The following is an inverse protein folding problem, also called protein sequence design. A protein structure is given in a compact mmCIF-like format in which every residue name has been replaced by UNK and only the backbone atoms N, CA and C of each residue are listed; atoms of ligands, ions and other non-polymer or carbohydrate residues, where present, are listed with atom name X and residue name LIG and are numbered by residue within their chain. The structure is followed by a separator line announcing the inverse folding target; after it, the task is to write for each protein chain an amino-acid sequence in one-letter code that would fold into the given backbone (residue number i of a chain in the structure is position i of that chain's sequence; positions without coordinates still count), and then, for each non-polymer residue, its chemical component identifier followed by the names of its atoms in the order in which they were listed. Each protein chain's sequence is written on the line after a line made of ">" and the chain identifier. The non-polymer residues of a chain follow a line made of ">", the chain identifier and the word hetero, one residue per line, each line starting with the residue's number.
data_IF_613350556404
#
_entry.id   IF_613350556404
#
_cell.length_a   1.000
_cell.length_b   1.000
_cell.length_c   1.000
_cell.angle_alpha   90.00
_cell.angle_beta   90.00
_cell.angle_gamma   90.00
#
_symmetry.space_group_name_H-M   'P 1'
#
loop_
_entity.id
_entity.type
_entity.pdbx_description
1 polymer ?
#
# COMPACT_ATOMS: atom_id res chain seq x y z
N UNK A 1 -12.48 -17.50 -16.45
CA UNK A 1 -11.86 -16.56 -16.17
C UNK A 1 -12.56 -15.38 -15.13
N UNK A 2 -13.93 -14.76 -15.56
CA UNK A 2 -14.61 -14.16 -15.19
C UNK A 2 -14.51 -14.50 -12.92
N UNK A 3 -14.95 -15.91 -13.02
CA UNK A 3 -14.62 -16.83 -11.59
C UNK A 3 -13.37 -16.36 -10.61
N UNK A 4 -12.29 -16.04 -11.60
CA UNK A 4 -11.00 -15.53 -10.64
C UNK A 4 -10.79 -14.23 -10.59
N UNK A 5 -11.09 -13.46 -11.54
CA UNK A 5 -11.29 -11.82 -11.22
C UNK A 5 -12.31 -11.32 -10.12
N UNK A 6 -13.48 -12.16 -9.98
CA UNK A 6 -14.34 -11.75 -8.91
C UNK A 6 -13.76 -12.02 -7.43
N UNK A 7 -12.87 -13.26 -7.77
CA UNK A 7 -12.06 -13.62 -6.44
C UNK A 7 -11.12 -12.74 -5.99
N UNK A 8 -10.74 -11.98 -6.53
CA UNK A 8 -9.71 -11.03 -6.72
C UNK A 8 -10.27 -9.48 -6.21
N UNK A 9 -11.47 -9.28 -6.54
CA UNK A 9 -12.00 -7.89 -5.91
C UNK A 9 -12.64 -8.28 -4.26
N UNK A 10 -13.02 -9.86 -4.20
CA UNK A 10 -13.54 -9.65 -3.01
C UNK A 10 -12.07 -10.36 -1.96
N UNK A 11 -11.33 -10.77 -2.15
CA UNK A 11 -10.28 -11.06 -1.30
C UNK A 11 -9.28 -9.33 -0.56
N UNK A 12 -9.65 -8.41 -1.44
CA UNK A 12 -9.08 -7.05 -0.91
C UNK A 12 -10.14 -5.85 -0.66
N UNK A 13 -11.36 -6.12 0.22
CA UNK A 13 -11.87 -4.68 0.33
C UNK A 13 -10.93 -4.05 1.54
N UNK A 14 -10.57 -4.27 2.41
CA UNK A 14 -9.73 -3.75 2.96
C UNK A 14 -8.58 -2.04 2.53
N UNK A 15 -8.44 -2.48 1.19
CA UNK A 15 -7.64 -2.03 0.70
C UNK A 15 -8.13 -1.18 -1.02
N UNK A 16 -9.60 -1.75 -1.26
CA UNK A 16 -10.05 -1.18 -2.39
C UNK A 16 -11.27 -0.21 -2.01
N UNK A 17 -11.84 -0.31 -0.79
CA UNK A 17 -13.12 0.35 -0.58
C UNK A 17 -12.88 1.20 0.23
N UNK A 18 -11.51 2.13 1.08
CA UNK A 18 -11.32 2.75 1.20
C UNK A 18 -10.39 3.73 -0.37
N UNK A 19 -9.80 3.43 -0.81
CA UNK A 19 -9.32 4.24 -1.82
C UNK A 19 -10.61 4.14 -2.81
N UNK A 20 -11.07 3.50 -3.71
CA UNK A 20 -12.51 3.56 -4.17
C UNK A 20 -13.78 5.02 -3.15
N UNK A 21 -13.88 4.87 -2.05
CA UNK A 21 -14.60 5.63 -1.33
C UNK A 21 -13.41 7.03 -1.37
N UNK A 22 -12.46 7.40 -0.92
CA UNK A 22 -11.79 8.66 -1.58
C UNK A 22 -11.56 9.21 -2.95
N UNK A 23 -11.71 8.53 -3.77
CA UNK A 23 -11.70 8.45 -5.15
C UNK A 23 -12.98 9.34 -6.14
N UNK A 24 -13.91 8.36 -5.17
CA UNK A 24 -15.23 8.81 -5.60
C UNK A 24 -15.85 10.46 -4.76
N UNK A 25 -14.78 10.52 -3.57
CA UNK A 25 -15.33 11.92 -2.69
C UNK A 25 -14.36 12.99 -3.17
N UNK A 26 -13.44 12.85 -4.27
CA UNK A 26 -12.44 13.56 -4.61
C UNK A 26 -11.57 13.40 -5.62
N UNK A 27 -11.02 14.32 -6.65
CA UNK A 27 -9.76 13.86 -7.73
C UNK A 27 -8.61 13.99 -7.28
N UNK A 28 -8.00 13.23 -7.38
CA UNK A 28 -6.41 12.72 -7.21
C UNK A 28 -6.00 13.26 -8.65
N UNK A 29 -4.24 13.93 -8.33
CA UNK A 29 -3.39 13.72 -9.61
C UNK A 29 -2.89 12.46 -9.91
N UNK A 30 -2.15 12.28 -11.02
CA UNK A 30 -1.72 11.18 -11.43
C UNK A 30 -0.52 11.18 -11.27
N UNK A 31 0.21 10.75 -10.57
CA UNK A 31 1.22 10.40 -10.13
C UNK A 31 2.51 11.07 -10.49
N UNK A 32 3.56 11.35 -9.85
CA UNK A 32 4.82 12.18 -10.44
C UNK A 32 5.20 10.97 -11.33
N UNK A 33 5.46 12.45 -12.86
CA UNK A 33 6.13 11.24 -13.87
C UNK A 33 7.34 10.64 -13.59
N UNK A 34 7.96 10.16 -13.44
CA UNK A 34 9.58 9.35 -13.49
C UNK A 34 10.14 8.72 -14.57
N UNK A 35 11.28 8.30 -14.69
CA UNK A 35 12.13 8.37 -15.91
C UNK A 35 11.73 6.59 -15.80
N UNK A 36 11.46 6.25 -17.25
CA UNK A 36 10.85 5.01 -16.91
C UNK A 36 12.39 4.02 -17.43
N UNK A 37 12.55 3.58 -16.24
CA UNK A 37 14.30 3.28 -16.48
C UNK A 37 13.95 1.44 -15.98
N UNK A 38 14.15 0.20 -16.88
CA UNK A 38 14.51 -1.04 -16.03
C UNK A 38 15.48 -1.51 -15.61
N UNK A 39 15.92 -2.47 -14.55
CA UNK A 39 16.95 -3.07 -13.65
C UNK A 39 17.39 -3.43 -14.41
N UNK A 40 18.71 -2.99 -14.39
CA UNK A 40 20.15 -3.77 -14.54
C UNK A 40 20.29 -5.41 -14.56
N UNK A 41 19.77 -6.16 -15.63
CA UNK A 41 19.58 -7.52 -15.69
C UNK A 41 21.09 -8.70 -14.27
N UNK A 42 21.64 -8.48 -14.46
CA UNK A 42 23.09 -8.34 -14.02
C UNK A 42 22.84 -8.76 -12.50
N UNK A 43 22.55 -6.91 -12.05
CA UNK A 43 22.22 -7.09 -10.64
C UNK A 43 20.99 -7.60 -10.20
N UNK A 44 19.93 -7.56 -10.96
CA UNK A 44 18.96 -8.26 -10.38
C UNK A 44 18.88 -9.43 -10.15
N UNK A 45 19.42 -10.48 -11.01
CA UNK A 45 19.89 -11.92 -11.61
C UNK A 45 20.85 -11.91 -10.11
N UNK A 46 21.61 -11.37 -9.13
CA UNK A 46 22.35 -11.37 -8.75
C UNK A 46 21.64 -11.20 -7.22
N UNK A 47 21.11 -10.37 -7.09
CA UNK A 47 20.13 -10.20 -5.97
C UNK A 47 19.22 -10.99 -5.34
N UNK A 48 18.55 -11.87 -6.82
CA UNK A 48 17.66 -12.90 -6.46
C UNK A 48 18.53 -14.16 -6.07
N UNK A 49 19.25 -14.43 -6.61
CA UNK A 49 20.19 -15.62 -6.45
C UNK A 49 20.68 -15.27 -4.75
N UNK A 50 21.48 -14.44 -4.20
CA UNK A 50 21.48 -14.21 -2.97
C UNK A 50 20.55 -13.87 -2.17
N UNK A 51 19.28 -13.98 -2.50
CA UNK A 51 17.37 -13.70 -1.75
C UNK A 51 17.81 -12.26 -0.89
N UNK A 52 18.75 -10.89 -1.45
CA UNK A 52 18.98 -9.80 -0.85
C UNK A 52 17.30 -9.19 -0.40
N UNK A 53 17.51 -9.05 1.04
CA UNK A 53 16.11 -8.12 0.93
C UNK A 53 16.48 -6.62 1.54
N UNK A 54 17.77 -6.27 1.32
CA UNK A 54 17.56 -4.36 1.60
C UNK A 54 17.63 -3.98 0.36
N UNK A 55 16.25 -3.27 0.44
CA UNK A 55 15.91 -2.17 -0.53
C UNK A 55 16.09 -1.18 -0.41
N UNK A 56 16.72 -0.80 0.75
CA UNK A 56 17.36 0.63 1.35
C UNK A 56 17.82 1.36 1.06
N UNK A 57 18.87 1.01 0.75
CA UNK A 57 19.93 1.90 0.06
C UNK A 57 19.68 2.14 -1.58
N UNK A 58 19.82 3.53 -2.06
CA UNK A 58 20.50 3.93 -2.84
C UNK A 58 21.46 2.85 -3.75
N UNK A 59 20.71 2.57 -5.46
CA UNK A 59 21.39 1.40 -6.10
C UNK A 59 21.17 -0.01 -5.77
N UNK A 60 20.36 -0.09 -5.00
CA UNK A 60 20.16 -2.08 -4.84
C UNK A 60 19.30 -2.54 -5.70
N UNK A 61 19.12 -3.33 -6.37
CA UNK A 61 17.81 -4.17 -7.16
C UNK A 61 16.98 -4.81 -6.07
N UNK A 62 15.91 -4.34 -6.88
CA UNK A 62 14.57 -5.35 -6.80
C UNK A 62 14.73 -6.76 -7.10
N UNK A 63 14.35 -7.89 -6.35
CA UNK A 63 14.50 -9.29 -6.84
C UNK A 63 13.38 -9.97 -6.81
N UNK A 64 13.17 -11.44 -7.33
CA UNK A 64 12.03 -12.25 -7.73
C UNK A 64 12.45 -13.22 -6.61
N UNK A 65 13.66 -13.95 -6.06
CA UNK A 65 14.07 -14.43 -5.12
C UNK A 65 14.27 -15.90 -5.68
N UNK A 66 15.65 -16.94 -5.23
CA UNK A 66 16.12 -18.16 -5.56
C UNK A 66 15.41 -18.95 -6.11
N UNK A 67 13.97 -18.98 -5.39
CA UNK A 67 12.98 -20.10 -5.89
C UNK A 67 12.40 -19.38 -7.50
N UNK A 68 12.00 -18.78 -7.73
CA UNK A 68 11.78 -17.95 -9.00
C UNK A 68 13.03 -18.75 -10.12
N UNK A 69 14.15 -18.10 -9.42
CA UNK A 69 15.37 -18.06 -10.27
C UNK A 69 15.27 -19.29 -10.73
N UNK A 70 15.24 -20.28 -10.06
CA UNK A 70 15.05 -21.80 -10.39
C UNK A 70 13.82 -22.25 -10.91
N UNK A 71 12.85 -21.80 -10.95
CA UNK A 71 11.34 -21.81 -11.78
C UNK A 71 11.51 -21.52 -13.31
N UNK A 72 12.65 -20.27 -13.78
CA UNK A 72 12.44 -19.98 -14.76
C UNK A 72 13.24 -20.98 -15.30
N UNK A 73 14.57 -21.78 -14.64
CA UNK A 73 15.41 -22.57 -15.56
C UNK A 73 14.61 -23.82 -15.53
N UNK A 74 14.10 -24.44 -14.45
CA UNK A 74 13.45 -25.67 -14.59
C UNK A 74 12.24 -25.54 -15.72
N UNK A 75 11.58 -24.96 -15.56
CA UNK A 75 10.51 -24.15 -16.39
C UNK A 75 10.94 -24.70 -18.10
N UNK A 76 12.05 -24.11 -18.44
CA UNK A 76 12.35 -24.71 -19.60
C UNK A 76 12.72 -26.32 -19.78
N UNK A 77 13.23 -26.69 -18.85
CA UNK A 77 13.43 -28.49 -19.32
C UNK A 77 12.16 -29.15 -19.23
N UNK A 78 11.38 -28.66 -18.53
CA UNK A 78 9.54 -28.97 -18.49
C UNK A 78 8.92 -28.56 -19.09
N UNK A 79 9.11 -27.69 -20.30
CA UNK A 79 8.13 -26.66 -20.91
C UNK A 79 7.58 -28.03 -21.91
N UNK A 80 7.82 -28.80 -22.53
CA UNK A 80 7.20 -29.36 -23.04
C UNK A 80 5.94 -30.58 -22.26
N UNK A 81 6.29 -30.85 -21.09
CA UNK A 81 5.28 -31.01 -20.09
C UNK A 81 3.77 -30.44 -19.96
N UNK A 82 4.17 -29.21 -19.92
CA UNK A 82 3.28 -27.86 -19.68
C UNK A 82 1.73 -28.28 -20.58
N UNK A 83 1.00 -27.80 -19.81
CA UNK A 83 -0.25 -27.79 -20.76
C UNK A 83 -0.42 -26.57 -21.78
N UNK A 84 -1.33 -25.81 -22.73
CA UNK A 84 -1.09 -24.86 -23.36
C UNK A 84 -1.52 -23.74 -22.25
N UNK A 85 -2.49 -24.13 -21.27
CA UNK A 85 -2.33 -22.43 -20.47
C UNK A 85 -1.65 -22.33 -19.59
N UNK A 86 -0.48 -23.67 -18.80
CA UNK A 86 0.84 -23.55 -18.46
C UNK A 86 1.79 -22.67 -19.02
N UNK A 87 1.53 -22.99 -20.19
CA UNK A 87 2.97 -22.58 -21.18
C UNK A 87 2.82 -21.07 -21.89
N UNK A 88 1.44 -20.40 -21.51
CA UNK A 88 1.14 -18.81 -21.39
C UNK A 88 1.56 -18.67 -20.48
N UNK A 89 1.33 -18.92 -19.01
CA UNK A 89 1.42 -18.53 -17.84
C UNK A 89 2.80 -18.19 -17.42
N UNK A 90 3.98 -19.56 -18.01
CA UNK A 90 5.60 -19.28 -17.98
C UNK A 90 5.80 -18.37 -19.37
N UNK A 91 5.28 -18.17 -19.84
CA UNK A 91 5.37 -17.01 -21.33
C UNK A 91 5.44 -15.88 -20.19
N UNK A 92 4.17 -15.94 -19.85
CA UNK A 92 3.79 -14.44 -19.16
C UNK A 92 5.41 -13.97 -17.93
N UNK A 93 5.24 -15.16 -17.23
CA UNK A 93 6.05 -14.80 -16.15
C UNK A 93 7.65 -14.64 -16.50
N UNK A 94 7.76 -15.13 -17.79
CA UNK A 94 9.18 -14.60 -18.47
C UNK A 94 9.36 -13.61 -19.20
N UNK A 95 8.13 -12.86 -19.93
CA UNK A 95 7.65 -11.63 -20.29
C UNK A 95 7.78 -10.48 -19.23
N UNK A 96 7.33 -10.72 -18.15
CA UNK A 96 6.81 -9.78 -17.26
C UNK A 96 8.60 -9.48 -16.62
N UNK A 97 9.01 -10.74 -16.43
CA UNK A 97 10.55 -10.30 -15.57
C UNK A 97 11.52 -9.77 -16.90
N UNK A 98 11.62 -9.88 -18.05
CA UNK A 98 11.98 -8.83 -19.13
C UNK A 98 11.58 -6.79 -19.27
N UNK A 99 10.17 -7.33 -19.17
CA UNK A 99 9.99 -5.80 -18.99
C UNK A 99 10.48 -5.24 -17.89
N UNK A 100 10.58 -5.91 -17.08
CA UNK A 100 11.13 -5.32 -15.49
C UNK A 100 12.48 -4.86 -15.77
N UNK A 101 13.26 -5.04 -16.71
CA UNK A 101 14.82 -5.29 -17.01
C UNK A 101 15.12 -3.92 -17.83
N UNK A 102 16.42 -3.67 -18.01
CA UNK A 102 16.69 -2.96 -18.86
C UNK A 102 17.41 -3.26 -20.26
N UNK A 103 16.68 -4.50 -20.72
CA UNK A 103 16.99 -5.05 -21.91
C UNK A 103 15.06 -4.72 -22.56
N UNK A 104 14.55 -4.12 -21.89
CA UNK A 104 12.99 -3.46 -22.39
C UNK A 104 13.50 -2.09 -22.85
N UNK A 105 13.17 -1.68 -23.98
CA UNK A 105 13.31 0.11 -24.25
C UNK A 105 12.42 0.68 -23.66
N UNK A 106 12.34 0.68 -22.92
CA UNK A 106 11.64 1.66 -21.94
C UNK A 106 11.51 3.12 -22.24
N UNK A 107 12.73 4.09 -22.55
CA UNK A 107 12.79 4.71 -23.45
C UNK A 107 12.08 5.01 -25.27
N UNK A 108 11.21 4.29 -25.30
CA UNK A 108 10.65 4.05 -26.48
C UNK A 108 9.03 4.72 -26.05
N UNK A 109 8.90 4.11 -24.31
CA UNK A 109 7.73 4.89 -24.00
C UNK A 109 7.49 5.88 -23.44
N UNK A 110 8.67 6.58 -23.13
CA UNK A 110 8.68 7.74 -22.33
C UNK A 110 8.13 8.47 -22.93
N UNK A 111 7.05 9.45 -22.02
CA UNK A 111 5.68 10.21 -23.12
C UNK A 111 4.65 9.41 -23.76
N UNK A 112 4.57 8.35 -23.53
CA UNK A 112 3.47 7.73 -23.47
C UNK A 112 2.54 7.82 -22.25
N UNK A 113 1.21 6.95 -22.31
CA UNK A 113 0.36 6.57 -21.50
C UNK A 113 0.76 5.67 -20.53
N UNK A 114 1.79 4.84 -21.02
CA UNK A 114 2.42 3.95 -19.93
C UNK A 114 2.79 4.43 -18.86
N UNK A 115 4.01 5.57 -19.41
CA UNK A 115 5.06 6.14 -17.97
C UNK A 115 4.12 6.40 -16.47
N UNK A 116 2.64 6.45 -16.88
CA UNK A 116 2.22 6.26 -15.14
C UNK A 116 2.13 4.60 -14.53
N UNK A 117 3.20 4.04 -14.74
CA UNK A 117 3.72 2.68 -14.40
C UNK A 117 4.48 3.24 -13.49
N UNK A 118 5.63 4.26 -13.44
CA UNK A 118 6.41 4.95 -12.76
C UNK A 118 7.84 4.38 -13.20
N UNK A 119 7.32 3.06 -12.33
CA UNK A 119 8.89 2.02 -12.10
C UNK A 119 8.47 0.81 -12.68
N UNK A 120 9.35 0.35 -13.84
CA UNK A 120 9.38 -0.80 -14.50
C UNK A 120 9.52 -2.16 -13.70
N UNK A 121 10.33 -1.71 -12.60
CA UNK A 121 10.46 -3.17 -11.41
C UNK A 121 9.18 -3.17 -10.93
N UNK A 122 7.64 -2.67 -10.83
CA UNK A 122 6.10 -2.89 -10.21
C UNK A 122 5.89 -3.63 -11.34
N UNK A 123 5.91 -4.40 -12.24
CA UNK A 123 6.27 -5.69 -13.29
C UNK A 123 6.98 -6.62 -12.49
N UNK A 124 7.47 -7.02 -11.37
CA UNK A 124 7.65 -7.87 -11.15
C UNK A 124 6.79 -8.41 -10.07
N UNK A 125 5.64 -7.99 -9.48
CA UNK A 125 4.41 -8.39 -8.97
C UNK A 125 3.80 -9.47 -9.68
N UNK A 126 3.47 -8.84 -11.10
CA UNK A 126 3.44 -10.12 -12.15
C UNK A 126 4.21 -11.80 -11.89
N UNK A 127 5.52 -11.12 -12.33
CA UNK A 127 6.52 -12.14 -12.44
C UNK A 127 6.36 -12.87 -11.10
N UNK A 128 6.45 -12.55 -9.70
CA UNK A 128 6.25 -13.52 -8.80
C UNK A 128 5.06 -14.15 -8.88
N UNK A 129 3.80 -13.94 -9.30
CA UNK A 129 2.36 -14.23 -9.68
C UNK A 129 2.73 -15.53 -10.11
N UNK A 130 2.97 -15.20 -11.43
CA UNK A 130 3.23 -16.05 -12.47
C UNK A 130 4.27 -16.95 -12.30
N UNK A 131 5.10 -16.78 -11.63
CA UNK A 131 6.95 -17.41 -11.32
C UNK A 131 5.88 -18.69 -10.32
N UNK A 132 5.52 -18.35 -9.38
CA UNK A 132 4.75 -18.96 -8.25
C UNK A 132 3.72 -19.84 -8.67
N UNK A 133 3.02 -19.76 -9.74
CA UNK A 133 2.01 -20.78 -10.34
C UNK A 133 2.89 -21.80 -11.52
N UNK A 134 3.79 -21.09 -11.78
CA UNK A 134 4.40 -21.91 -12.63
C UNK A 134 5.35 -23.09 -11.88
N UNK A 135 6.25 -22.15 -10.65
CA UNK A 135 7.19 -23.38 -9.44
C UNK A 135 5.99 -24.13 -9.19
N UNK A 136 4.91 -24.22 -8.32
CA UNK A 136 3.86 -25.33 -7.82
C UNK A 136 3.58 -26.29 -8.99
N UNK A 137 3.40 -25.94 -10.39
CA UNK A 137 3.31 -26.98 -10.73
C UNK A 137 4.82 -28.05 -11.56
N UNK A 138 6.27 -27.61 -11.58
CA UNK A 138 7.12 -28.20 -11.47
C UNK A 138 7.43 -28.67 -10.57
N UNK A 139 7.10 -28.46 -9.35
CA UNK A 139 6.94 -29.37 -8.57
C UNK A 139 6.15 -30.14 -8.30
N UNK A 140 4.62 -30.32 -8.73
CA UNK A 140 4.05 -31.35 -8.40
C UNK A 140 4.36 -32.60 -9.26
N UNK A 141 4.91 -32.11 -10.46
CA UNK A 141 5.17 -33.34 -11.83
C UNK A 141 6.57 -33.88 -10.81
N UNK A 142 7.95 -33.02 -10.77
CA UNK A 142 9.13 -33.84 -10.07
C UNK A 142 8.51 -34.73 -8.97
N UNK A 143 8.06 -34.13 -7.65
CA UNK A 143 7.70 -35.20 -6.09
C UNK A 143 6.71 -36.18 -6.77
N UNK A 144 5.75 -36.07 -7.73
CA UNK A 144 5.03 -36.97 -8.18
C UNK A 144 4.15 -37.41 -6.96
N UNK A 145 3.83 -36.38 -6.08
CA UNK A 145 3.03 -36.33 -4.82
C UNK A 145 2.00 -35.46 -4.80
N UNK A 146 0.74 -36.32 -3.94
CA UNK A 146 -0.36 -36.40 -3.28
C UNK A 146 -0.15 -34.76 -2.23
N UNK A 147 0.83 -33.70 -2.48
CA UNK A 147 0.97 -32.58 -1.66
C UNK A 147 -0.16 -32.15 -0.70
N UNK A 148 -0.87 -32.33 -1.78
CA UNK A 148 -2.52 -31.62 -1.06
C UNK A 148 -2.94 -32.09 0.31
N UNK A 149 -2.35 -33.59 0.88
CA UNK A 149 -2.71 -34.23 1.78
C UNK A 149 -2.05 -33.40 3.21
N UNK A 150 -1.13 -32.93 2.57
CA UNK A 150 -0.04 -32.24 3.74
C UNK A 150 -0.22 -30.86 4.19
N UNK A 151 -1.68 -30.33 3.04
CA UNK A 151 -1.89 -29.04 3.02
C UNK A 151 -2.00 -27.95 4.08
N UNK A 152 -2.55 -28.58 5.36
CA UNK A 152 -2.47 -27.62 6.37
C UNK A 152 -1.08 -27.69 6.85
N UNK A 153 -0.28 -28.74 6.99
CA UNK A 153 1.24 -28.79 7.40
C UNK A 153 1.86 -27.67 6.55
N UNK A 154 2.00 -27.93 5.26
CA UNK A 154 2.75 -27.27 4.90
C UNK A 154 2.47 -25.27 4.65
N UNK A 155 0.73 -24.90 5.10
CA UNK A 155 0.23 -23.84 5.17
C UNK A 155 0.78 -23.14 6.66
N UNK A 156 0.68 -24.13 7.87
CA UNK A 156 1.57 -23.94 8.50
C UNK A 156 2.71 -23.31 9.15
N UNK A 157 3.93 -24.30 8.38
CA UNK A 157 5.48 -24.03 7.84
C UNK A 157 5.09 -22.76 7.54
N UNK A 158 4.59 -22.62 6.44
CA UNK A 158 4.72 -20.96 5.30
C UNK A 158 4.53 -20.01 6.28
N UNK A 159 3.33 -20.15 7.03
CA UNK A 159 3.12 -19.17 7.99
C UNK A 159 4.04 -18.65 9.02
N UNK A 160 4.77 -19.68 9.54
CA UNK A 160 5.15 -19.42 10.40
C UNK A 160 6.98 -18.72 9.70
N UNK A 161 7.44 -19.36 8.70
CA UNK A 161 8.39 -18.86 8.43
C UNK A 161 8.16 -17.29 7.76
N UNK A 162 7.40 -16.92 6.99
CA UNK A 162 6.83 -15.75 6.51
C UNK A 162 6.17 -15.10 7.57
N UNK A 163 5.73 -15.36 8.83
CA UNK A 163 5.10 -14.77 9.94
C UNK A 163 6.75 -13.85 10.66
N UNK A 164 7.40 -14.84 10.82
CA UNK A 164 8.73 -15.40 12.04
C UNK A 164 9.91 -14.03 11.18
N UNK A 165 10.04 -14.13 9.34
CA UNK A 165 10.76 -13.28 8.96
C UNK A 165 10.04 -11.07 8.72
N UNK A 166 8.59 -11.87 8.70
CA UNK A 166 8.13 -9.95 8.92
C UNK A 166 8.26 -9.49 10.54
N UNK A 167 7.77 -10.13 11.83
CA UNK A 167 8.36 -9.62 12.63
C UNK A 167 9.88 -9.23 13.09
N UNK A 168 10.46 -10.38 12.68
CA UNK A 168 11.83 -9.79 12.45
C UNK A 168 12.52 -8.77 11.65
N UNK A 169 11.81 -8.31 10.56
CA UNK A 169 11.54 -6.85 9.94
C UNK A 169 11.31 -5.83 10.66
N UNK A 170 10.19 -6.45 10.78
CA UNK A 170 9.64 -5.31 12.16
C UNK A 170 10.38 -4.94 12.84
N UNK A 171 10.83 -5.84 14.17
CA UNK A 171 11.90 -5.53 15.18
C UNK A 171 12.82 -4.84 14.64
N UNK A 172 13.64 -5.38 13.89
CA UNK A 172 14.80 -4.98 13.22
C UNK A 172 14.80 -3.01 12.75
N UNK A 173 13.46 -3.19 12.30
CA UNK A 173 12.86 -1.57 11.55
C UNK A 173 12.57 -0.55 12.53
N UNK A 174 11.98 -1.32 13.88
CA UNK A 174 11.74 -0.46 14.97
C UNK A 174 13.12 -0.02 15.61
N UNK A 175 13.83 -0.92 15.66
CA UNK A 175 15.41 -0.41 16.34
C UNK A 175 16.41 0.63 15.53
N UNK A 176 16.39 0.09 14.02
CA UNK A 176 17.38 0.60 13.04
C UNK A 176 17.07 1.46 11.77
N UNK A 177 15.27 1.67 11.99
CA UNK A 177 15.06 2.18 10.75
C UNK A 177 15.11 4.25 11.30
N UNK A 178 14.96 4.78 10.01
CA UNK A 178 14.69 6.38 10.52
C UNK A 178 13.17 6.33 11.09
N UNK A 179 12.58 5.64 10.69
CA UNK A 179 10.88 5.97 10.61
C UNK A 179 10.65 6.33 12.40
N UNK A 180 11.23 5.35 13.19
CA UNK A 180 11.32 5.50 14.90
C UNK A 180 11.95 7.01 15.30
N UNK A 181 13.13 7.40 14.48
CA UNK A 181 14.32 8.34 14.98
C UNK A 181 13.07 9.74 15.02
N UNK A 182 13.47 10.63 16.29
CA UNK A 182 12.75 11.51 16.63
C UNK A 182 13.07 12.46 16.13
N UNK A 183 14.00 12.30 14.92
CA UNK A 183 14.35 12.99 13.71
C UNK A 183 13.60 13.47 12.74
N UNK A 184 12.76 12.34 12.55
CA UNK A 184 11.50 12.71 11.54
C UNK A 184 10.24 13.61 12.22
N UNK A 185 10.05 13.81 13.36
CA UNK A 185 9.29 14.88 14.03
C UNK A 185 9.36 16.24 13.14
N UNK A 186 8.25 16.46 12.77
CA UNK A 186 8.00 17.78 12.57
C UNK A 186 7.44 18.73 13.61
N UNK A 187 8.30 19.65 14.51
CA UNK A 187 8.18 19.92 15.44
C UNK A 187 8.39 21.18 14.86
N UNK A 188 8.19 22.45 15.94
CA UNK A 188 7.58 23.91 15.75
C UNK A 188 9.47 24.31 15.11
N UNK A 189 10.50 24.11 15.71
CA UNK A 189 11.73 24.33 15.65
C UNK A 189 12.28 24.26 14.10
N UNK A 190 12.00 23.30 12.94
CA UNK A 190 12.08 23.01 12.30
C UNK A 190 11.27 24.00 11.42
N UNK A 191 9.98 23.43 11.69
CA UNK A 191 9.13 24.81 10.59
C UNK A 191 9.66 26.06 10.46
N UNK A 192 9.62 26.52 11.85
CA UNK A 192 11.19 28.13 11.75
C UNK A 192 11.86 28.24 10.86
N UNK A 193 12.50 26.90 10.88
CA UNK A 193 13.94 26.46 10.43
C UNK A 193 13.94 27.03 8.92
N UNK A 194 12.62 26.24 8.26
CA UNK A 194 12.08 25.69 6.97
C UNK A 194 12.61 24.31 7.01
N UNK A 195 12.95 23.78 7.65
CA UNK A 195 13.38 22.42 7.18
C UNK A 195 12.60 21.16 7.34
N UNK A 196 11.71 21.00 6.36
CA UNK A 196 10.46 20.15 6.47
C UNK A 196 11.24 19.21 5.72
N UNK A 197 10.96 17.96 6.16
CA UNK A 197 11.26 16.91 5.09
C UNK A 197 11.01 16.74 3.96
N UNK A 198 10.95 16.53 2.55
CA UNK A 198 9.99 16.31 1.29
C UNK A 198 9.36 14.79 2.16
N UNK A 199 7.97 14.77 1.97
CA UNK A 199 7.36 13.24 2.38
C UNK A 199 6.20 13.25 1.25
N UNK A 200 6.33 13.80 0.02
CA UNK A 200 5.82 13.38 -1.72
C UNK A 200 4.50 13.59 -1.09
N UNK A 201 4.12 14.58 -0.08
CA UNK A 201 2.62 14.87 0.03
C UNK A 201 1.81 15.24 -0.75
N UNK A 202 2.23 15.89 -1.96
CA UNK A 202 1.88 16.20 -3.39
C UNK A 202 0.77 14.93 -3.80
N UNK A 203 1.33 13.67 -3.95
CA UNK A 203 1.56 12.70 -4.14
C UNK A 203 -0.19 11.58 -3.55
N UNK A 204 -0.55 12.57 -2.26
CA UNK A 204 -1.76 12.27 -1.47
C UNK A 204 -2.72 13.57 -1.54
N UNK A 205 -2.49 14.56 -2.19
CA UNK A 205 -3.31 15.60 -1.72
C UNK A 205 -4.23 15.40 -3.20
N UNK A 206 -5.66 16.02 -2.82
CA UNK A 206 -6.65 16.05 -4.06
C UNK A 206 -6.34 17.57 -4.97
N UNK A 207 -6.17 16.89 -6.54
CA UNK A 207 -5.91 18.60 -7.65
C UNK A 207 -6.29 19.96 -6.55
N UNK A 208 -7.43 19.58 -6.18
CA UNK A 208 -8.13 21.16 -5.86
C UNK A 208 -7.33 21.65 -4.32
N UNK A 209 -6.20 20.81 -3.83
CA UNK A 209 -5.49 21.31 -2.95
C UNK A 209 -3.70 21.63 -3.13
N UNK A 210 -3.62 21.15 -4.18
CA UNK A 210 -2.29 20.87 -5.10
C UNK A 210 -1.49 22.61 -4.83
N UNK A 211 -2.20 23.49 -5.31
CA UNK A 211 -1.97 24.59 -5.56
C UNK A 211 -1.16 25.63 -4.49
N UNK A 212 -1.81 25.63 -3.68
CA UNK A 212 -1.78 26.03 -1.86
C UNK A 212 -1.34 24.88 -1.10
N UNK A 213 -0.35 23.72 -1.56
CA UNK A 213 0.28 22.69 -0.80
C UNK A 213 1.20 23.40 0.09
N UNK A 214 2.07 24.10 -0.22
CA UNK A 214 2.98 25.19 0.40
C UNK A 214 2.35 25.21 1.35
N UNK A 215 1.43 26.15 1.71
CA UNK A 215 1.34 26.36 2.71
C UNK A 215 0.55 25.39 3.92
N UNK A 216 0.23 23.99 3.38
CA UNK A 216 -0.10 22.72 4.22
C UNK A 216 1.02 22.22 4.83
N UNK A 217 2.11 22.19 3.79
CA UNK A 217 3.35 21.38 4.20
C UNK A 217 4.22 22.66 5.22
N UNK A 218 4.06 23.70 5.08
CA UNK A 218 4.78 24.92 5.96
C UNK A 218 3.76 24.99 7.24
N UNK A 219 2.95 24.15 7.85
CA UNK A 219 2.13 23.81 8.90
C UNK A 219 1.46 25.21 9.19
N UNK A 220 0.95 25.87 7.71
CA UNK A 220 0.47 27.59 8.82
C UNK A 220 -1.25 27.18 8.68
N UNK A 221 -1.33 27.69 9.97
CA UNK A 221 -3.02 27.94 10.08
C UNK A 221 -3.51 29.62 10.09
N UNK A 222 -4.63 29.53 9.75
CA UNK A 222 -5.77 30.70 9.49
C UNK A 222 -6.40 31.08 10.06
N UNK A 223 -6.55 32.21 11.22
CA UNK A 223 -7.60 32.75 12.09
C UNK A 223 -8.51 34.04 11.17
N UNK A 224 -9.41 33.67 10.62
CA UNK A 224 -10.10 34.77 9.93
C UNK A 224 -9.17 35.34 8.90
N UNK A 225 -8.28 34.55 8.23
CA UNK A 225 -7.11 35.18 7.40
C UNK A 225 -6.26 35.62 7.67
N UNK A 226 -5.72 35.63 8.95
CA UNK A 226 -4.61 35.59 9.78
C UNK A 226 -3.93 34.70 9.79
N UNK A 227 -2.45 34.87 9.64
CA UNK A 227 -1.62 33.50 9.17
C UNK A 227 -0.86 33.60 10.62
N UNK A 228 -0.56 31.94 10.84
CA UNK A 228 0.84 31.86 11.84
C UNK A 228 1.01 30.10 11.38
N UNK A 229 2.04 30.11 12.01
CA UNK A 229 2.48 28.56 11.68
C UNK A 229 2.54 27.92 13.58
N UNK A 230 1.83 26.49 12.79
CA UNK A 230 1.67 25.36 14.36
C UNK A 230 1.64 24.08 14.31
N UNK A 231 3.30 24.16 15.03
CA UNK A 231 3.26 22.44 14.78
C UNK A 231 2.02 21.48 15.57
N UNK A 232 1.66 20.72 14.42
CA UNK A 232 0.30 19.62 15.05
C UNK A 232 0.99 18.90 16.21
N UNK A 233 0.04 18.96 17.49
CA UNK A 233 0.64 17.96 18.57
C UNK A 233 0.00 16.45 18.00
N UNK A 234 1.14 15.56 17.73
CA UNK A 234 0.63 14.06 17.34
C UNK A 234 0.12 13.61 18.48
N UNK A 235 -1.04 12.97 18.46
CA UNK A 235 -1.83 12.05 19.66
C UNK A 235 -2.08 10.77 19.04
N UNK A 236 -2.79 10.32 19.90
CA UNK A 236 -3.47 8.65 19.28
C UNK A 236 -4.53 9.13 18.40
N UNK A 237 -4.25 8.44 17.12
CA UNK A 237 -4.97 8.54 15.98
C UNK A 237 -5.52 10.11 15.69
N UNK A 238 -4.19 10.74 15.52
CA UNK A 238 -4.65 12.23 15.06
C UNK A 238 -3.86 13.42 15.49
N UNK A 239 -3.86 14.39 14.99
CA UNK A 239 -4.00 15.90 15.74
C UNK A 239 -3.97 16.82 16.12
N UNK A 240 -3.61 17.31 16.85
CA UNK A 240 -3.76 18.85 18.16
C UNK A 240 -3.42 19.70 17.56
N UNK A 241 -4.29 20.91 17.50
CA UNK A 241 -4.20 22.16 17.18
C UNK A 241 -4.38 22.74 18.48
N UNK A 242 -4.09 23.78 19.48
CA UNK A 242 -4.64 24.86 20.35
C UNK A 242 -4.68 26.12 19.66
N UNK A 243 -5.62 26.72 20.23
CA UNK A 243 -6.09 28.26 19.70
C UNK A 243 -6.11 29.22 21.33
N UNK A 244 -6.08 30.48 21.38
CA UNK A 244 -6.95 31.35 22.63
C UNK A 244 -7.81 32.53 21.82
N UNK A 245 -8.66 32.70 22.14
CA UNK A 245 -9.58 34.01 22.61
C UNK A 245 -10.20 33.93 20.91
N UNK A 246 -11.17 32.17 21.04
CA UNK A 246 -11.49 32.41 19.34
C UNK A 246 -13.05 32.95 20.05
N UNK A 247 -13.67 33.40 19.23
CA UNK A 247 -14.97 33.96 19.02
C UNK A 247 -16.19 33.46 18.21
N UNK A 248 -17.19 33.63 18.33
CA UNK A 248 -18.04 32.46 18.00
C UNK A 248 -18.24 33.11 16.17
N UNK A 249 -18.21 31.76 15.58
CA UNK A 249 -18.34 32.44 13.81
C UNK A 249 -16.54 32.58 12.83
N UNK A 250 -15.85 32.84 13.83
CA UNK A 250 -14.20 32.43 13.31
C UNK A 250 -14.08 31.48 12.30
N UNK A 251 -13.10 31.38 11.54
CA UNK A 251 -13.09 30.36 10.39
C UNK A 251 -11.80 30.23 11.07
N UNK A 252 -11.06 29.20 11.13
CA UNK A 252 -10.29 28.01 11.34
C UNK A 252 -9.91 27.10 10.30
N UNK A 253 -8.57 27.38 9.84
CA UNK A 253 -8.31 26.86 8.19
C UNK A 253 -7.10 26.24 8.92
N UNK A 254 -7.15 25.17 9.09
CA UNK A 254 -5.60 23.83 9.72
C UNK A 254 -4.85 23.72 8.72
N UNK A 255 -3.79 23.20 8.64
CA UNK A 255 -2.62 22.97 7.64
C UNK A 255 -3.14 21.10 7.79
N UNK A 256 -4.33 20.90 7.35
CA UNK A 256 -5.07 18.75 7.58
C UNK A 256 -5.66 18.92 6.27
N UNK A 257 -4.94 18.15 5.41
CA UNK A 257 -5.66 17.62 4.08
C UNK A 257 -7.06 17.32 4.31
N UNK A 258 -8.36 17.79 3.46
CA UNK A 258 -9.56 17.01 3.86
C UNK A 258 -9.57 15.50 3.17
N UNK A 259 -9.71 14.90 3.57
CA UNK A 259 -10.20 13.48 3.37
C UNK A 259 -11.66 13.16 3.21
N UNK A 260 -12.21 12.38 2.79
CA UNK A 260 -13.46 12.15 2.87
C UNK A 260 -14.04 11.96 4.36
N UNK A 261 -13.43 11.11 4.78
CA UNK A 261 -13.57 10.68 6.44
C UNK A 261 -12.90 11.28 7.51
N UNK A 262 -12.23 12.67 7.52
CA UNK A 262 -11.91 13.65 8.20
C UNK A 262 -12.63 13.94 9.10
N UNK A 263 -12.13 14.05 10.52
CA UNK A 263 -13.15 14.41 11.73
C UNK A 263 -12.65 15.30 12.70
N UNK A 264 -13.45 16.19 13.03
CA UNK A 264 -12.79 17.51 13.88
C UNK A 264 -13.58 17.57 15.28
N UNK A 265 -12.98 17.37 16.28
CA UNK A 265 -13.59 17.81 17.45
C UNK A 265 -13.17 19.25 18.51
N UNK A 266 -13.58 19.97 18.84
CA UNK A 266 -13.40 21.29 19.58
C UNK A 266 -13.90 20.77 21.33
N UNK A 267 -12.38 20.93 21.73
CA UNK A 267 -12.49 20.35 23.39
C UNK A 267 -13.40 19.19 23.34
N UNK A 268 -13.17 18.11 22.77
CA UNK A 268 -13.86 16.40 22.76
C UNK A 268 -15.52 16.62 22.23
N UNK A 269 -15.74 17.68 21.41
CA UNK A 269 -17.30 18.07 21.22
C UNK A 269 -16.94 17.78 19.56
N UNK A 270 -17.45 16.73 18.65
CA UNK A 270 -17.63 16.64 17.23
C UNK A 270 -18.34 18.36 16.62
N UNK A 271 -17.53 18.56 15.40
CA UNK A 271 -17.81 19.61 15.07
C UNK A 271 -18.39 19.16 13.56
N UNK A 272 -19.26 20.41 12.22
CA UNK A 272 -19.13 19.92 11.55
C UNK A 272 -17.01 20.34 10.57
N UNK A 273 -16.79 19.84 9.64
CA UNK A 273 -15.92 20.60 8.86
C UNK A 273 -16.22 20.39 7.39
N UNK A 274 -15.39 21.78 6.91
CA UNK A 274 -15.87 21.94 5.50
C UNK A 274 -14.23 22.33 4.93
N UNK A 275 -14.86 22.01 3.43
CA UNK A 275 -13.19 22.13 2.70
C UNK A 275 -12.96 23.88 2.70
N UNK A 276 -11.49 23.98 2.57
CA UNK A 276 -11.28 25.41 2.81
C UNK A 276 -10.23 25.76 1.10
N UNK A 277 -10.38 27.03 0.38
CA UNK A 277 -9.94 27.15 -1.08
C UNK A 277 -7.88 26.51 -0.61
N UNK A 278 -7.40 25.99 0.86
CA UNK A 278 -6.46 25.44 0.34
C UNK A 278 -6.36 23.76 0.27
N UNK A 279 -7.72 23.63 -0.12
CA UNK A 279 -8.33 21.59 0.25
C UNK A 279 -7.60 21.30 1.59
N UNK A 280 -7.96 22.35 2.28
CA UNK A 280 -7.36 21.51 3.71
C UNK A 280 -8.55 21.69 4.58
N UNK A 281 -8.87 21.10 5.95
CA UNK A 281 -10.07 21.22 7.23
C UNK A 281 -10.21 22.81 7.12
N UNK A 282 -11.23 22.94 7.17
CA UNK A 282 -11.73 24.25 7.73
C UNK A 282 -12.93 24.65 8.63
N UNK A 283 -12.69 25.04 10.16
CA UNK A 283 -13.90 24.79 10.60
C UNK A 283 -14.43 26.24 11.13
N UNK A 284 -15.69 26.17 11.66
CA UNK A 284 -16.28 27.65 11.80
C UNK A 284 -16.37 27.43 13.28
N UNK A 285 -15.79 28.47 14.22
CA UNK A 285 -16.26 28.27 15.57
C UNK A 285 -17.63 28.07 15.78
N UNK A 286 -18.46 27.43 16.48
CA UNK A 286 -20.26 27.15 17.05
C UNK A 286 -20.21 28.40 17.97
N UNK A 287 -19.03 28.69 18.71
CA UNK A 287 -19.77 29.69 20.13
C UNK A 287 -17.97 30.04 20.33
N UNK A 288 -17.56 31.05 21.91
CA UNK A 288 -16.48 31.36 22.19
C UNK A 288 -15.58 30.59 22.70
N UNK A 289 -14.43 30.77 22.95
CA UNK A 289 -13.61 30.10 23.71
C UNK A 289 -12.49 30.72 24.05
N UNK A 290 -11.97 30.69 25.36
CA UNK A 290 -10.79 31.02 25.59
C UNK A 290 -9.69 30.60 25.78
N UNK A 291 -9.81 28.92 25.49
CA UNK A 291 -8.49 27.48 24.78
C UNK A 291 -9.53 27.00 24.72
N UNK A 292 -9.29 26.73 23.25
CA UNK A 292 -9.64 25.57 22.27
C UNK A 292 -8.51 24.73 21.88
N UNK A 293 -9.00 23.21 21.92
CA UNK A 293 -8.06 22.25 21.32
C UNK A 293 -8.68 21.68 20.35
N UNK A 294 -8.53 21.80 19.63
CA UNK A 294 -9.26 21.06 18.02
C UNK A 294 -8.40 20.06 17.87
N UNK A 295 -8.76 18.53 17.82
CA UNK A 295 -8.75 17.14 17.71
C UNK A 295 -8.83 17.19 16.05
N UNK A 296 -8.04 16.99 15.25
CA UNK A 296 -8.40 16.05 14.14
C UNK A 296 -8.04 14.92 13.80
N UNK A 297 -8.90 14.10 13.42
CA UNK A 297 -8.84 12.66 12.91
C UNK A 297 -9.09 11.88 11.80
N UNK A 298 -8.92 11.24 11.16
CA UNK A 298 -9.15 10.19 9.91
C UNK A 298 -9.76 9.25 10.24
N UNK A 299 -10.87 8.80 9.81
CA UNK A 299 -11.58 7.24 9.57
C UNK A 299 -12.81 6.83 10.04
N UNK A 300 -13.45 5.72 9.51
CA UNK A 300 -14.81 5.09 9.29
C UNK A 300 -14.56 3.95 9.91
N UNK A 301 -14.44 3.49 11.00
CA UNK A 301 -14.55 2.30 12.07
C UNK A 301 -15.79 0.95 11.32
N UNK A 302 -16.52 1.97 10.95
CA UNK A 302 -17.62 0.85 10.49
C UNK A 302 -17.42 0.21 9.34
N UNK A 303 -17.35 1.00 8.27
CA UNK A 303 -17.04 0.97 6.85
C UNK A 303 -15.53 0.01 6.80
N UNK A 304 -14.61 0.51 7.58
CA UNK A 304 -12.88 -0.34 7.34
C UNK A 304 -13.17 -1.73 7.90
N UNK A 305 -14.25 -2.23 9.40
CA UNK A 305 -14.07 -2.74 10.05
C UNK A 305 -14.84 -3.98 9.13
N UNK A 306 -15.93 -3.35 8.19
CA UNK A 306 -17.06 -4.46 7.45
C UNK A 306 -15.66 -4.82 6.26
N UNK A 307 -15.14 -4.14 5.64
CA UNK A 307 -14.02 -4.18 4.67
C UNK A 307 -13.04 -4.96 5.17
N UNK A 308 -12.52 -4.87 6.45
CA UNK A 308 -11.71 -6.36 6.80
C UNK A 308 -12.35 -7.60 6.93
N UNK A 309 -13.70 -7.89 7.59
CA UNK A 309 -14.43 -8.75 8.21
C UNK A 309 -14.75 -9.64 6.54
N UNK A 310 -15.05 -8.93 5.99
CA UNK A 310 -15.51 -9.46 4.62
C UNK A 310 -14.17 -10.18 3.87
N UNK A 311 -12.89 -9.29 3.57
CA UNK A 311 -11.52 -9.50 3.34
C UNK A 311 -11.09 -11.03 4.31
N UNK A 312 -11.17 -11.24 5.48
CA UNK A 312 -10.76 -12.42 6.31
C UNK A 312 -11.85 -13.25 5.60
N UNK A 313 -13.18 -13.40 5.82
CA UNK A 313 -14.16 -14.41 5.51
C UNK A 313 -13.26 -14.56 4.08
N UNK A 314 -13.24 -13.43 3.16
CA UNK A 314 -13.06 -14.17 1.66
C UNK A 314 -11.86 -15.56 1.63
N UNK A 315 -10.55 -14.76 2.42
CA UNK A 315 -9.47 -15.48 2.49
C UNK A 315 -9.65 -16.55 3.39
N UNK A 316 -10.50 -17.12 4.31
CA UNK A 316 -11.10 -18.20 5.17
C UNK A 316 -11.85 -19.04 3.77
N UNK A 317 -12.72 -18.27 3.09
CA UNK A 317 -13.44 -19.59 2.10
C UNK A 317 -12.39 -19.84 0.59
N UNK A 318 -11.78 -19.22 0.66
CA UNK A 318 -10.24 -19.78 -0.43
C UNK A 318 -9.78 -20.54 0.04
N UNK A 319 -9.16 -20.65 1.13
CA UNK A 319 -8.19 -21.17 1.47
C UNK A 319 -8.87 -22.47 2.25
N UNK A 320 -9.78 -22.72 2.64
CA UNK A 320 -10.54 -23.72 3.35
C UNK A 320 -11.85 -24.26 2.60
N UNK A 321 -12.13 -23.32 1.86
CA UNK A 321 -13.82 -23.91 0.87
C UNK A 321 -13.67 -25.17 -0.01
N UNK A 322 -12.64 -25.16 -0.95
CA UNK A 322 -12.67 -26.29 -1.84
C UNK A 322 -11.89 -27.66 -1.06
N UNK A 323 -10.46 -27.55 -0.29
CA UNK A 323 -10.44 -28.62 0.87
C UNK A 323 -11.50 -29.21 1.70
N UNK A 324 -12.46 -28.40 1.85
CA UNK A 324 -13.68 -28.91 3.24
C UNK A 324 -14.94 -29.80 1.77
N UNK A 325 -15.23 -29.21 1.09
CA UNK A 325 -15.95 -29.50 0.03
C UNK A 325 -15.84 -30.89 -0.18
N UNK A 326 -14.16 -31.24 -0.49
CA UNK A 326 -13.67 -32.35 -1.34
C UNK A 326 -13.66 -33.48 0.22
N UNK A 327 -13.77 -32.69 1.39
CA UNK A 327 -13.59 -34.17 2.49
C UNK A 327 -15.16 -34.44 2.70
N UNK A 328 -15.85 -33.33 2.65
CA UNK A 328 -17.28 -33.66 2.94
C UNK A 328 -18.21 -34.74 1.96
N UNK A 329 -17.72 -34.53 0.61
CA UNK A 329 -17.95 -35.52 -0.68
C UNK A 329 -17.30 -37.03 -0.76
N UNK A 330 -16.09 -37.15 -0.06
CA UNK A 330 -15.52 -38.41 0.44
C UNK A 330 -15.97 -39.38 1.31
N UNK A 331 -16.31 -38.30 2.70
CA UNK A 331 -17.42 -39.24 3.81
C UNK A 331 -18.73 -39.44 3.56
N UNK A 332 -19.25 -38.57 2.37
CA UNK A 332 -20.53 -38.87 1.50
C UNK A 332 -20.44 -40.37 0.72
N UNK A 333 -19.10 -40.61 0.01
CA UNK A 333 -19.32 -41.66 -0.63
C UNK A 333 -18.97 -42.80 0.24
N UNK A 334 -18.04 -42.72 1.40
CA UNK A 334 -18.18 -43.66 2.16
C UNK A 334 -19.01 -44.17 3.17
N UNK A 335 -20.14 -43.57 3.12
CA UNK A 335 -21.45 -44.28 3.58
C UNK A 335 -22.76 -44.13 2.90
N UNK A 336 -22.76 -43.90 1.86
CA UNK A 336 -23.65 -44.15 1.06
C UNK A 336 -23.63 -45.21 -0.19
#
# INVERSE_FOLDING_TARGET
>A
MAKYLSTLFIVQPIFTVPFISEELFQKYGVPDRQILQGQDLGKLLYSSLINDTHRLVENNAYNIGLILLIAMVLGIIVFKKFSGVLKATYLLFIGTFLLSTSLFPWKIFQNTSIEVIQFPYRLLMFTTLFGSVVMTYILAIILKAGLEKYFIAILGVVTVITGGLWLTTIDLTAKTSLVSSAKLVIDQKRINEGNIPDTYLAQYVPVTGQKELDSVVQHQVFLNGKVSNQAPLPVDKGSNFTFTDIKKGDKLDLPFVRYKYTKASLNGKSVPITLSKRGSVMIKAPKDYDRLTIHLTYGNRKLFGFAMIVTIISWFIILFGTPVEKYFYSLRSRFG
#
